data_IF_212127102555
#
_entry.id   IF_212127102555
#
_cell.length_a   1.000
_cell.length_b   1.000
_cell.length_c   1.000
_cell.angle_alpha   90.00
_cell.angle_beta   90.00
_cell.angle_gamma   90.00
#
_symmetry.space_group_name_H-M   'P 1'
#
loop_
_entity.id
_entity.type
_entity.pdbx_description
1 polymer ?
#
# COMPACT_ATOMS: atom_id res chain seq x y z
N UNK A 1 48.50 -53.50 -54.92
CA UNK A 1 47.63 -53.49 -53.20
C UNK A 1 48.42 -52.80 -52.35
N UNK A 2 47.90 -51.53 -51.53
CA UNK A 2 48.83 -51.69 -50.69
C UNK A 2 48.15 -51.81 -49.61
N UNK A 3 48.29 -52.29 -48.40
CA UNK A 3 47.84 -52.64 -46.71
C UNK A 3 47.09 -51.28 -46.18
N UNK A 4 45.64 -51.49 -45.83
CA UNK A 4 45.31 -50.38 -45.12
C UNK A 4 46.10 -50.08 -43.61
N UNK A 5 46.76 -49.09 -43.97
CA UNK A 5 47.16 -48.43 -42.67
C UNK A 5 45.80 -48.26 -41.14
N UNK A 6 46.03 -49.11 -40.01
CA UNK A 6 45.47 -49.17 -39.17
C UNK A 6 45.92 -48.13 -38.36
N UNK A 7 45.26 -46.73 -38.36
CA UNK A 7 45.86 -46.05 -37.63
C UNK A 7 45.29 -46.17 -35.82
N UNK A 8 45.72 -46.79 -34.86
CA UNK A 8 45.87 -46.70 -33.27
C UNK A 8 45.99 -45.93 -32.66
N UNK A 9 44.19 -44.99 -32.53
CA UNK A 9 44.25 -43.83 -31.65
C UNK A 9 44.97 -43.96 -30.95
N UNK A 10 45.98 -43.22 -29.81
CA UNK A 10 46.79 -43.27 -28.71
C UNK A 10 45.56 -43.23 -27.48
N UNK A 11 45.84 -43.98 -26.51
CA UNK A 11 45.21 -44.05 -25.47
C UNK A 11 45.22 -42.38 -24.72
N UNK A 12 45.92 -41.35 -24.77
CA UNK A 12 45.63 -39.82 -24.26
C UNK A 12 44.67 -39.70 -25.22
N UNK A 13 44.40 -39.95 -26.66
CA UNK A 13 43.33 -38.97 -27.26
C UNK A 13 42.15 -39.84 -26.74
N UNK A 14 41.79 -40.98 -26.70
CA UNK A 14 40.82 -41.05 -25.71
C UNK A 14 40.48 -40.78 -24.69
N UNK A 15 41.09 -40.58 -23.96
CA UNK A 15 40.76 -40.20 -22.35
C UNK A 15 40.39 -38.67 -22.97
N UNK A 16 41.21 -37.95 -23.50
CA UNK A 16 41.04 -36.29 -23.64
C UNK A 16 39.39 -36.18 -24.39
N UNK A 17 38.93 -37.46 -24.90
CA UNK A 17 37.40 -36.66 -25.77
C UNK A 17 36.93 -37.19 -24.73
N UNK A 18 36.77 -38.32 -23.92
CA UNK A 18 35.88 -39.02 -22.43
C UNK A 18 36.10 -37.57 -21.69
N UNK A 19 36.63 -36.92 -21.09
CA UNK A 19 37.34 -35.92 -20.77
C UNK A 19 36.42 -34.55 -20.98
N UNK A 20 36.54 -34.03 -22.12
CA UNK A 20 36.13 -33.56 -22.81
C UNK A 20 34.04 -33.23 -22.96
N UNK A 21 33.83 -35.05 -23.10
CA UNK A 21 32.96 -35.01 -23.13
C UNK A 21 31.86 -35.19 -21.92
N UNK A 22 32.50 -35.27 -21.05
CA UNK A 22 32.34 -34.86 -19.17
C UNK A 22 32.00 -33.88 -18.78
N UNK A 23 32.58 -33.08 -19.44
CA UNK A 23 33.14 -31.15 -19.41
C UNK A 23 31.83 -30.73 -20.40
N UNK A 24 31.35 -31.55 -21.06
CA UNK A 24 30.28 -31.07 -22.08
C UNK A 24 29.28 -31.29 -21.33
N UNK A 25 28.69 -32.28 -20.42
CA UNK A 25 27.64 -33.24 -19.85
C UNK A 25 27.62 -32.30 -18.55
N UNK A 26 28.47 -31.55 -17.92
CA UNK A 26 28.26 -31.01 -16.76
C UNK A 26 28.08 -29.31 -16.99
N UNK A 27 28.11 -28.66 -18.22
CA UNK A 27 27.82 -27.68 -18.71
C UNK A 27 26.12 -27.39 -19.07
N UNK A 28 25.56 -28.81 -19.61
CA UNK A 28 24.16 -28.92 -19.88
C UNK A 28 23.48 -29.17 -18.99
N UNK A 29 24.45 -29.65 -17.74
CA UNK A 29 23.30 -30.06 -16.08
C UNK A 29 23.17 -28.51 -15.56
N UNK A 30 23.99 -27.44 -15.46
CA UNK A 30 23.97 -26.13 -14.77
C UNK A 30 22.28 -25.77 -14.95
N UNK A 31 21.66 -25.69 -14.04
CA UNK A 31 20.34 -25.11 -14.67
C UNK A 31 20.63 -23.90 -14.93
N UNK A 32 19.86 -23.41 -15.81
CA UNK A 32 19.65 -21.85 -16.34
C UNK A 32 19.89 -20.80 -15.40
N UNK A 33 20.44 -19.66 -15.26
CA UNK A 33 20.39 -18.66 -14.16
C UNK A 33 19.25 -18.50 -13.90
N UNK A 34 18.62 -18.30 -12.58
CA UNK A 34 17.58 -18.00 -11.94
C UNK A 34 17.19 -16.17 -12.56
N UNK A 35 16.37 -16.05 -12.93
CA UNK A 35 16.25 -14.44 -13.06
C UNK A 35 16.09 -13.51 -12.05
N UNK A 36 16.21 -12.60 -11.74
CA UNK A 36 15.88 -11.94 -10.71
C UNK A 36 14.66 -10.69 -10.70
N UNK A 37 14.12 -10.72 -10.27
CA UNK A 37 12.38 -10.50 -10.24
C UNK A 37 12.16 -8.39 -10.07
N UNK A 38 12.57 -7.50 -10.63
CA UNK A 38 11.98 -6.06 -9.61
C UNK A 38 11.26 -5.35 -10.42
N UNK A 39 9.98 -5.30 -9.56
CA UNK A 39 8.60 -5.07 -9.58
C UNK A 39 8.59 -3.46 -9.45
N UNK A 40 8.04 -2.49 -10.35
CA UNK A 40 8.02 -1.38 -10.02
C UNK A 40 6.18 -1.10 -10.41
N UNK A 41 5.66 -0.46 -9.34
CA UNK A 41 4.12 -0.22 -9.07
C UNK A 41 4.27 1.41 -8.88
N UNK A 42 3.84 1.83 -10.19
CA UNK A 42 3.60 3.22 -9.85
C UNK A 42 1.68 3.58 -8.76
N UNK A 43 1.67 4.49 -8.38
CA UNK A 43 0.25 4.44 -7.84
C UNK A 43 -0.23 5.87 -7.86
N UNK A 44 -1.62 5.87 -9.04
CA UNK A 44 -2.31 6.84 -9.74
C UNK A 44 -1.86 7.83 -10.24
N UNK A 45 -0.82 6.56 -11.55
CA UNK A 45 -0.01 7.24 -12.87
C UNK A 45 -0.98 6.70 -13.73
N UNK A 46 -1.63 7.85 -14.73
CA UNK A 46 -2.38 7.87 -15.89
C UNK A 46 -1.64 7.08 -16.51
N UNK A 47 -2.37 6.45 -17.93
CA UNK A 47 -1.82 5.69 -19.19
C UNK A 47 -1.10 6.99 -20.21
N UNK A 48 -2.12 8.16 -20.25
CA UNK A 48 -1.31 9.34 -20.97
C UNK A 48 0.04 9.88 -19.98
N UNK A 49 0.36 9.44 -18.86
CA UNK A 49 1.70 10.54 -18.44
C UNK A 49 2.81 10.07 -18.68
N UNK A 50 2.90 9.17 -19.36
CA UNK A 50 4.48 8.63 -19.53
C UNK A 50 4.53 9.53 -21.02
N UNK A 51 5.87 9.25 -21.70
CA UNK A 51 6.03 9.77 -22.91
C UNK A 51 6.10 9.37 -23.61
N UNK A 52 6.29 7.62 -23.58
CA UNK A 52 5.88 6.68 -24.39
C UNK A 52 5.06 6.18 -23.98
N UNK A 53 3.83 6.82 -23.98
CA UNK A 53 2.42 7.00 -24.39
C UNK A 53 1.58 7.69 -25.05
N UNK A 54 2.85 9.20 -25.33
CA UNK A 54 2.58 10.27 -25.81
C UNK A 54 2.71 11.85 -25.49
N UNK A 55 2.86 11.63 -23.94
CA UNK A 55 2.88 13.06 -23.23
C UNK A 55 4.06 13.27 -23.70
N UNK A 56 4.06 14.64 -24.21
CA UNK A 56 4.93 15.94 -24.17
C UNK A 56 5.60 16.89 -23.36
N UNK A 57 4.77 16.60 -22.14
CA UNK A 57 4.85 18.07 -21.01
C UNK A 57 5.70 17.20 -20.20
N UNK A 58 5.41 15.93 -19.65
CA UNK A 58 6.24 15.62 -18.44
C UNK A 58 7.13 14.56 -18.65
N UNK A 59 9.16 14.64 -18.31
CA UNK A 59 9.85 14.33 -18.19
C UNK A 59 10.04 12.73 -17.96
N UNK A 60 9.82 11.79 -18.39
CA UNK A 60 9.78 10.55 -18.44
C UNK A 60 11.18 9.93 -19.08
N UNK A 61 12.21 10.27 -19.28
CA UNK A 61 13.12 9.52 -19.90
C UNK A 61 13.90 8.49 -19.99
N UNK A 62 13.70 8.01 -18.18
CA UNK A 62 14.16 6.16 -17.80
C UNK A 62 13.39 5.02 -18.06
N UNK A 63 11.79 5.74 -17.99
CA UNK A 63 10.60 4.56 -18.46
C UNK A 63 10.71 4.69 -19.80
N UNK A 64 10.91 5.78 -20.72
CA UNK A 64 11.01 6.03 -22.23
C UNK A 64 11.67 5.33 -22.78
N UNK A 65 13.17 5.22 -22.22
CA UNK A 65 13.99 3.78 -22.42
C UNK A 65 13.68 2.51 -22.28
N UNK A 66 12.99 2.71 -21.02
CA UNK A 66 12.75 1.07 -20.38
C UNK A 66 11.82 0.42 -21.46
N UNK A 67 10.87 1.15 -22.20
CA UNK A 67 10.12 0.71 -23.30
C UNK A 67 10.51 0.63 -24.37
N UNK A 68 11.09 1.13 -24.56
CA UNK A 68 12.06 1.63 -26.14
C UNK A 68 13.27 -0.41 -25.98
N UNK A 69 13.52 -0.45 -25.38
CA UNK A 69 14.64 -1.22 -25.16
C UNK A 69 14.09 -2.74 -24.80
N UNK A 70 12.56 -2.81 -24.13
CA UNK A 70 11.78 -3.24 -23.53
C UNK A 70 10.29 -4.35 -24.64
N UNK A 71 9.19 -4.18 -23.67
CA UNK A 71 8.13 -4.41 -24.08
C UNK A 71 7.17 -3.42 -23.85
N UNK A 72 6.88 -2.70 -24.17
CA UNK A 72 5.47 -1.70 -24.29
C UNK A 72 4.16 -2.40 -24.48
N UNK A 73 3.02 -2.66 -23.50
CA UNK A 73 1.80 -3.15 -23.31
C UNK A 73 0.99 -1.85 -23.68
N UNK A 74 0.04 -2.08 -24.81
CA UNK A 74 -0.83 -0.85 -25.05
C UNK A 74 -1.93 -1.16 -24.81
N UNK A 75 -2.07 -2.24 -23.87
CA UNK A 75 -3.34 -2.99 -22.97
C UNK A 75 -3.09 -3.94 -22.21
N UNK A 76 -2.52 -2.78 -21.02
CA UNK A 76 -2.17 -3.52 -19.46
C UNK A 76 -3.93 -3.03 -18.66
N UNK A 77 -4.61 -4.20 -18.08
CA UNK A 77 -5.88 -3.33 -17.22
C UNK A 77 -5.49 -4.18 -15.93
N UNK A 78 -5.56 -3.05 -14.93
CA UNK A 78 -5.55 -3.58 -13.61
C UNK A 78 -6.92 -4.10 -13.48
N UNK A 79 -7.27 -5.17 -12.48
CA UNK A 79 -8.13 -5.64 -11.62
C UNK A 79 -9.51 -5.11 -11.54
N UNK A 80 -8.63 -4.02 -10.86
CA UNK A 80 -9.82 -2.92 -10.03
C UNK A 80 -9.20 -1.24 -10.19
N UNK A 81 -9.84 -0.20 -10.04
CA UNK A 81 -9.25 1.34 -10.58
C UNK A 81 -9.08 1.80 -9.31
N UNK A 82 -9.05 0.98 -8.34
CA UNK A 82 -8.30 1.63 -6.80
C UNK A 82 -7.68 1.21 -6.05
N UNK A 83 -7.16 1.48 -5.28
CA UNK A 83 -5.31 0.85 -4.91
C UNK A 83 -6.17 -0.77 -3.77
N UNK A 84 -6.56 -0.44 -3.07
CA UNK A 84 -6.34 -1.60 -2.13
C UNK A 84 -6.40 -3.06 -3.24
N UNK A 85 -7.93 -3.29 -3.80
CA UNK A 85 -8.26 -4.55 -4.31
C UNK A 85 -7.41 -4.62 -5.54
N UNK A 86 -6.93 -3.45 -6.15
CA UNK A 86 -5.84 -3.49 -7.17
C UNK A 86 -4.53 -4.30 -7.02
N UNK A 87 -3.94 -3.98 -5.80
CA UNK A 87 -3.12 -4.34 -5.26
C UNK A 87 -3.22 -5.76 -4.68
N UNK A 88 -4.15 -6.36 -4.29
CA UNK A 88 -4.29 -7.47 -3.90
C UNK A 88 -4.80 -8.47 -5.13
N UNK A 89 -5.32 -7.99 -6.02
CA UNK A 89 -5.59 -8.90 -7.27
C UNK A 89 -3.44 -8.80 -7.91
N UNK A 90 -3.06 -7.83 -7.74
CA UNK A 90 -1.70 -7.92 -8.56
C UNK A 90 -0.96 -8.97 -7.33
N UNK A 91 -0.69 -8.85 -5.82
CA UNK A 91 -0.13 -10.00 -5.82
C UNK A 91 -0.60 -11.77 -5.68
N UNK A 92 -2.14 -12.14 -5.87
CA UNK A 92 -2.12 -12.88 -5.51
C UNK A 92 -3.01 -13.69 -6.70
N UNK A 93 -2.97 -13.06 -8.29
CA UNK A 93 -3.52 -13.24 -9.50
C UNK A 93 -5.01 -13.49 -9.39
N UNK A 94 -5.31 -13.49 -8.59
CA UNK A 94 -6.83 -13.49 -8.12
C UNK A 94 -7.83 -11.82 -8.46
N UNK A 95 -9.22 -12.00 -8.77
CA UNK A 95 -10.24 -11.29 -8.70
C UNK A 95 -10.32 -10.82 -7.23
N UNK A 96 -10.26 -9.17 -6.99
CA UNK A 96 -10.38 -8.87 -5.18
C UNK A 96 -11.64 -9.67 -4.89
N UNK A 97 -12.70 -9.90 -5.34
CA UNK A 97 -13.66 -10.34 -4.93
C UNK A 97 -13.77 -11.48 -4.49
N UNK A 98 -12.78 -12.48 -4.85
CA UNK A 98 -12.42 -13.94 -4.37
C UNK A 98 -11.39 -14.10 -2.87
N UNK A 99 -10.98 -12.72 -2.70
CA UNK A 99 -10.20 -12.52 -1.05
C UNK A 99 -10.98 -11.75 -0.37
N UNK A 100 -11.98 -11.52 -0.89
CA UNK A 100 -12.67 -10.26 0.05
C UNK A 100 -12.63 -8.95 -0.16
N UNK A 101 -11.40 -8.54 -1.08
CA UNK A 101 -10.65 -7.37 -0.83
C UNK A 101 -11.46 -6.35 -2.02
N UNK A 102 -12.81 -6.33 -1.69
CA UNK A 102 -14.06 -5.18 -1.90
C UNK A 102 -14.73 -4.88 -0.97
N UNK A 103 -15.65 -3.74 -1.83
CA UNK A 103 -16.54 -3.14 -0.53
C UNK A 103 -17.78 -2.85 -1.19
N UNK A 104 -18.56 -3.14 -0.93
CA UNK A 104 -19.94 -2.73 -1.30
C UNK A 104 -20.84 -1.34 -0.32
N UNK A 105 -20.14 -0.72 0.02
CA UNK A 105 -20.54 0.05 1.20
C UNK A 105 -19.73 1.77 0.86
N UNK A 106 -19.35 2.03 -0.18
CA UNK A 106 -18.93 3.27 -0.51
C UNK A 106 -16.91 3.39 -0.52
N UNK A 107 -16.78 2.59 0.70
CA UNK A 107 -15.21 2.54 0.82
C UNK A 107 -14.42 1.35 0.12
N UNK A 108 -14.07 1.73 -1.11
CA UNK A 108 -13.47 0.55 -1.74
C UNK A 108 -12.35 0.44 -1.50
N UNK A 109 -11.21 0.83 -0.96
CA UNK A 109 -10.22 1.15 -0.34
C UNK A 109 -10.01 0.77 1.27
N UNK A 110 -9.38 0.22 1.68
CA UNK A 110 -9.03 0.60 3.44
C UNK A 110 -8.69 2.06 3.80
N UNK A 111 -9.12 2.73 4.76
CA UNK A 111 -9.36 4.01 4.82
C UNK A 111 -8.16 4.12 6.24
N UNK A 112 -8.20 2.79 6.97
CA UNK A 112 -7.69 2.94 8.32
C UNK A 112 -6.26 1.98 8.65
N UNK A 113 -5.30 2.27 8.91
CA UNK A 113 -4.43 1.63 9.40
C UNK A 113 -4.36 0.45 10.30
N UNK A 114 -5.12 1.35 11.64
CA UNK A 114 -5.61 0.16 12.51
C UNK A 114 -6.96 -0.54 12.40
N UNK A 115 -7.01 -0.25 10.77
CA UNK A 115 -8.85 -1.59 10.75
C UNK A 115 -8.13 -2.61 11.01
N UNK A 116 -9.29 -3.72 11.08
CA UNK A 116 -8.72 -4.99 11.28
C UNK A 116 -9.10 -5.87 9.74
N UNK A 117 -9.36 -5.14 9.08
CA UNK A 117 -9.64 -5.75 7.63
C UNK A 117 -8.00 -5.76 6.54
N UNK A 118 -7.65 -6.49 5.80
CA UNK A 118 -6.64 -6.76 5.09
C UNK A 118 -6.40 -8.15 4.46
N UNK A 119 -5.50 -8.14 3.63
CA UNK A 119 -5.56 -9.55 2.89
C UNK A 119 -5.62 -10.56 3.67
N UNK A 120 -6.30 -11.60 3.29
CA UNK A 120 -6.45 -12.81 4.63
C UNK A 120 -4.90 -12.97 4.41
N UNK A 121 -4.96 -13.94 5.73
CA UNK A 121 -3.08 -14.37 5.68
C UNK A 121 -3.39 -15.70 4.61
N UNK A 122 -4.89 -16.55 4.44
CA UNK A 122 -4.62 -17.57 3.68
C UNK A 122 -4.14 -17.56 2.21
N UNK A 123 -4.78 -16.11 1.85
CA UNK A 123 -4.10 -15.97 0.47
C UNK A 123 -2.75 -16.22 0.07
N UNK A 124 -1.92 -16.64 -0.80
CA UNK A 124 -1.11 -16.61 -1.31
C UNK A 124 -0.49 -15.91 -2.79
N UNK A 125 0.71 -14.62 -2.07
CA UNK A 125 1.27 -14.08 -2.96
C UNK A 125 2.65 -14.41 -3.85
N UNK A 126 2.60 -13.81 -4.70
CA UNK A 126 3.36 -14.32 -5.91
C UNK A 126 5.23 -14.16 -4.83
N UNK A 127 4.89 -13.18 -3.82
CA UNK A 127 6.19 -13.04 -3.32
C UNK A 127 6.42 -14.65 -2.31
N UNK A 128 5.56 -15.07 -1.46
CA UNK A 128 5.40 -15.98 -1.16
C UNK A 128 6.06 -17.06 -1.63
N UNK A 129 4.90 -17.57 -2.96
CA UNK A 129 6.09 -18.42 -3.97
C UNK A 129 7.44 -18.10 -4.37
N UNK A 130 7.96 -17.31 -4.70
CA UNK A 130 8.90 -16.48 -4.55
C UNK A 130 9.97 -17.34 -3.33
N UNK A 131 9.45 -16.64 -2.33
CA UNK A 131 10.01 -17.22 -1.14
C UNK A 131 10.39 -18.77 -0.89
N UNK A 132 9.47 -19.53 -1.49
CA UNK A 132 9.22 -20.80 -1.37
C UNK A 132 10.26 -21.37 -2.14
N UNK A 133 10.88 -20.84 -3.28
CA UNK A 133 11.64 -21.42 -4.47
C UNK A 133 13.25 -20.64 -3.65
N UNK A 134 13.16 -20.13 -3.11
CA UNK A 134 14.55 -19.76 -2.42
C UNK A 134 14.95 -18.53 -2.77
N UNK A 135 13.89 -17.44 -3.00
CA UNK A 135 13.81 -15.99 -3.37
C UNK A 135 14.59 -15.46 -2.42
N UNK A 136 14.98 -14.19 -2.45
CA UNK A 136 15.09 -13.20 -0.90
C UNK A 136 14.00 -12.25 -1.49
N UNK A 137 13.49 -11.75 -1.13
CA UNK A 137 12.01 -10.84 -1.30
C UNK A 137 11.64 -9.66 -0.72
N UNK A 138 12.00 -8.73 -1.04
CA UNK A 138 11.88 -7.36 -0.49
C UNK A 138 10.79 -5.99 -1.20
N UNK A 139 9.77 -5.37 0.10
CA UNK A 139 9.26 -4.43 -0.54
C UNK A 139 9.36 -3.37 -0.11
N UNK A 140 9.38 -2.26 -1.00
CA UNK A 140 9.91 -1.26 -0.44
C UNK A 140 8.70 -0.04 -0.94
N UNK A 141 8.01 0.91 -0.32
CA UNK A 141 7.08 1.40 -0.57
C UNK A 141 5.82 1.38 0.00
N UNK A 142 4.55 1.92 -0.63
CA UNK A 142 3.14 1.30 -0.38
C UNK A 142 2.24 -0.18 -0.58
N UNK A 143 2.14 -0.62 0.56
CA UNK A 143 1.45 -2.11 1.10
C UNK A 143 -0.11 -2.00 0.66
N UNK A 144 -0.62 -1.10 1.34
CA UNK A 144 -2.31 -0.90 1.53
C UNK A 144 -3.25 -1.80 1.51
N UNK A 145 -3.02 -2.91 2.40
CA UNK A 145 -3.28 -4.48 2.42
C UNK A 145 -3.67 -4.87 3.64
N UNK A 146 -4.24 -4.06 4.52
CA UNK A 146 -3.99 -3.97 5.81
C UNK A 146 -3.16 -4.23 6.52
N UNK A 147 -2.71 -4.25 8.02
CA UNK A 147 -1.89 -4.54 8.66
C UNK A 147 -1.87 -5.33 9.63
N UNK A 148 -3.00 -5.36 10.89
CA UNK A 148 -2.82 -6.10 12.19
C UNK A 148 -4.62 -7.03 12.12
N UNK A 149 -4.84 -7.95 12.81
CA UNK A 149 -6.16 -8.58 12.90
C UNK A 149 -7.14 -7.99 14.07
N UNK A 150 -6.60 -9.25 15.02
CA UNK A 150 -7.32 -8.78 16.33
C UNK A 150 -6.51 -8.27 17.48
N UNK A 151 -5.24 -8.06 17.20
CA UNK A 151 -4.56 -7.12 18.58
C UNK A 151 -3.45 -6.70 17.61
N UNK A 152 -2.68 -5.11 17.88
CA UNK A 152 -2.09 -3.88 17.39
C UNK A 152 -0.92 -4.72 16.67
N UNK A 153 -0.38 -6.31 17.52
CA UNK A 153 0.79 -6.97 17.65
C UNK A 153 0.76 -7.94 16.66
N UNK A 154 -0.38 -8.54 16.21
CA UNK A 154 -0.39 -9.95 15.57
C UNK A 154 -0.21 -9.60 13.77
N UNK A 155 -0.35 -8.24 13.43
CA UNK A 155 0.42 -8.27 12.07
C UNK A 155 0.24 -9.08 10.67
N UNK A 156 -1.04 -9.76 11.09
CA UNK A 156 -1.42 -10.89 10.25
C UNK A 156 -1.60 -10.14 8.79
N UNK A 157 -1.49 -9.43 8.82
CA UNK A 157 -1.96 -8.69 6.78
C UNK A 157 -0.61 -8.20 6.70
N UNK A 158 0.38 -8.07 7.51
CA UNK A 158 1.84 -6.99 7.46
C UNK A 158 2.62 -7.46 5.61
N UNK A 159 3.22 -7.12 5.70
CA UNK A 159 3.87 -7.55 4.13
C UNK A 159 4.89 -8.98 4.73
N UNK A 160 5.01 -8.86 5.72
CA UNK A 160 6.14 -10.28 5.91
C UNK A 160 5.63 -11.22 6.46
N UNK A 161 4.07 -11.38 6.36
CA UNK A 161 3.46 -12.92 6.87
C UNK A 161 2.99 -12.86 5.16
N UNK A 162 3.55 -12.21 4.16
CA UNK A 162 2.38 -12.46 2.91
C UNK A 162 3.71 -12.60 2.05
N UNK A 163 5.37 -12.76 2.33
CA UNK A 163 6.03 -13.84 1.44
C UNK A 163 7.05 -12.57 1.66
N UNK A 164 6.84 -11.92 2.02
CA UNK A 164 8.00 -10.37 1.87
C UNK A 164 9.59 -10.49 3.03
N UNK A 165 10.54 -11.00 3.15
CA UNK A 165 11.84 -11.11 3.86
C UNK A 165 12.06 -9.48 4.72
N UNK A 166 11.67 -8.82 3.59
CA UNK A 166 12.33 -7.22 4.11
C UNK A 166 10.96 -6.03 3.85
N UNK A 167 10.68 -5.18 4.92
CA UNK A 167 9.82 -4.10 4.09
C UNK A 167 10.35 -3.09 4.89
N UNK A 168 10.50 -1.76 3.77
CA UNK A 168 10.16 -0.40 4.24
C UNK A 168 9.23 0.16 3.88
N UNK A 169 8.52 1.06 4.39
CA UNK A 169 7.43 1.68 3.59
C UNK A 169 5.87 1.94 5.00
N UNK A 170 4.94 2.35 4.30
CA UNK A 170 4.04 3.03 4.43
C UNK A 170 2.65 1.56 4.16
N UNK A 171 2.46 0.97 5.72
CA UNK A 171 1.41 0.00 5.72
C UNK A 171 -0.16 0.77 4.89
N UNK A 172 -0.31 2.19 5.17
CA UNK A 172 -1.60 2.07 3.98
C UNK A 172 -1.14 3.17 2.99
N UNK A 173 -0.47 4.03 2.89
CA UNK A 173 0.05 4.83 1.36
C UNK A 173 0.04 6.34 2.17
N UNK A 174 0.22 7.15 1.07
CA UNK A 174 0.51 8.63 1.15
C UNK A 174 -0.83 8.86 0.89
N UNK A 175 -1.39 10.29 1.44
CA UNK A 175 -2.66 10.84 1.61
C UNK A 175 -2.16 12.58 1.93
N UNK A 176 -3.18 13.33 1.10
CA UNK A 176 -2.61 14.83 1.87
C UNK A 176 -2.75 14.76 3.17
N UNK A 177 -3.80 14.45 4.13
CA UNK A 177 -3.00 14.42 5.47
C UNK A 177 -1.87 14.63 5.42
N UNK A 178 -1.25 13.56 5.15
CA UNK A 178 0.30 13.20 5.45
C UNK A 178 1.65 14.09 4.95
N UNK A 179 0.96 15.65 4.27
CA UNK A 179 2.12 16.04 3.21
C UNK A 179 1.26 17.55 3.30
N UNK A 180 0.46 17.80 4.99
CA UNK A 180 -0.30 19.07 5.02
C UNK A 180 -1.10 19.22 4.12
N UNK A 181 -1.58 18.89 2.70
CA UNK A 181 -2.13 19.15 1.92
C UNK A 181 -3.75 19.07 2.14
N UNK A 182 -4.39 19.00 0.72
CA UNK A 182 -5.79 18.72 0.73
C UNK A 182 -6.03 17.62 1.39
N UNK A 183 -7.07 18.03 2.56
CA UNK A 183 -7.75 16.55 3.41
C UNK A 183 -8.02 15.23 2.64
N UNK A 184 -8.23 14.09 3.20
CA UNK A 184 -8.45 12.93 2.79
C UNK A 184 -9.99 12.70 2.98
N UNK A 185 -10.52 12.00 1.61
CA UNK A 185 -11.86 11.98 2.04
C UNK A 185 -12.29 11.42 3.38
N UNK A 186 -11.99 10.50 3.48
CA UNK A 186 -12.14 10.36 5.02
C UNK A 186 -12.00 11.29 6.08
N UNK A 187 -11.00 12.01 6.39
CA UNK A 187 -10.77 12.78 6.96
C UNK A 187 -12.15 14.46 6.80
N UNK A 188 -12.42 15.06 5.28
CA UNK A 188 -13.23 15.83 5.37
C UNK A 188 -14.73 14.68 5.36
N UNK A 189 -14.86 13.67 5.31
CA UNK A 189 -15.89 13.31 6.15
C UNK A 189 -16.42 13.02 6.84
N UNK A 190 -15.30 12.68 8.01
CA UNK A 190 -15.33 13.18 9.22
C UNK A 190 -15.47 14.04 10.06
N UNK A 191 -14.87 15.56 9.68
CA UNK A 191 -15.30 16.65 9.84
C UNK A 191 -16.42 16.91 9.80
N UNK A 192 -17.23 16.87 8.62
CA UNK A 192 -18.43 17.86 7.98
C UNK A 192 -19.32 16.72 8.95
N UNK A 193 -19.37 15.19 9.54
CA UNK A 193 -20.20 14.74 10.30
C UNK A 193 -19.82 15.78 11.45
N UNK A 194 -18.87 15.70 12.11
CA UNK A 194 -18.47 16.06 13.43
C UNK A 194 -19.22 17.91 13.65
N UNK A 195 -19.05 18.75 12.93
CA UNK A 195 -19.24 20.35 12.26
C UNK A 195 -20.85 19.83 12.27
N UNK A 196 -21.68 19.07 11.03
CA UNK A 196 -23.18 18.78 10.96
C UNK A 196 -23.68 18.83 12.34
N UNK A 197 -23.35 17.66 13.10
CA UNK A 197 -24.27 17.26 14.46
C UNK A 197 -23.64 18.42 15.84
N UNK A 198 -22.34 19.34 15.60
CA UNK A 198 -22.34 20.49 16.35
C UNK A 198 -23.55 21.11 15.86
N UNK A 199 -23.03 22.01 14.74
CA UNK A 199 -24.38 22.99 14.49
C UNK A 199 -26.12 22.70 15.07
N UNK A 200 -26.15 21.19 14.69
CA UNK A 200 -27.49 20.90 14.77
C UNK A 200 -28.14 20.75 16.58
N UNK A 201 -26.78 20.69 17.53
CA UNK A 201 -27.07 20.52 18.58
C UNK A 201 -27.17 22.00 19.16
N UNK A 202 -26.20 22.57 18.43
CA UNK A 202 -26.50 24.43 18.75
C UNK A 202 -27.59 25.11 18.63
N UNK A 203 -28.07 24.73 17.77
CA UNK A 203 -29.49 25.03 16.93
C UNK A 203 -30.30 24.57 17.92
N UNK A 204 -30.91 22.87 18.47
CA UNK A 204 -31.45 22.77 19.35
C UNK A 204 -31.21 23.48 20.87
N UNK A 205 -30.16 24.11 21.11
CA UNK A 205 -29.78 24.30 22.60
C UNK A 205 -30.05 26.03 22.41
N UNK A 206 -30.23 26.81 21.08
CA UNK A 206 -30.72 28.31 21.51
C UNK A 206 -32.37 27.97 20.85
N UNK A 207 -33.07 26.97 20.54
CA UNK A 207 -34.05 27.06 20.45
C UNK A 207 -34.83 26.75 22.17
N UNK A 208 -34.17 25.65 22.28
CA UNK A 208 -35.09 26.08 24.15
C UNK A 208 -34.41 26.95 24.60
N UNK A 209 -33.53 27.91 24.53
CA UNK A 209 -33.38 28.61 25.30
C UNK A 209 -33.98 30.29 25.03
N UNK A 210 -34.30 30.68 23.80
CA UNK A 210 -35.80 31.00 23.50
C UNK A 210 -36.45 30.42 23.64
N UNK A 211 -36.92 29.17 23.74
CA UNK A 211 -38.59 28.80 24.17
C UNK A 211 -38.77 29.32 25.51
N UNK A 212 -37.70 29.12 26.76
CA UNK A 212 -37.65 29.43 27.88
C UNK A 212 -37.64 30.55 28.20
N UNK A 213 -37.07 31.34 27.63
CA UNK A 213 -36.94 32.76 27.96
C UNK A 213 -38.86 33.58 27.47
N UNK A 214 -39.13 32.91 26.62
CA UNK A 214 -40.35 33.34 25.77
C UNK A 214 -41.61 33.18 26.77
N UNK A 215 -41.29 32.04 27.14
CA UNK A 215 -42.16 31.39 28.64
C UNK A 215 -42.15 31.86 29.74
N UNK A 216 -40.72 32.88 30.43
CA UNK A 216 -40.61 33.09 31.44
C UNK A 216 -41.77 34.43 31.21
N UNK A 217 -42.02 34.99 30.29
CA UNK A 217 -43.03 35.98 30.89
C UNK A 217 -44.57 35.98 31.16
N UNK A 218 -44.98 34.71 30.79
CA UNK A 218 -46.21 34.08 31.35
C UNK A 218 -46.99 32.82 31.83
N UNK A 219 -45.07 31.70 31.93
CA UNK A 219 -45.97 30.40 32.45
C UNK A 219 -43.75 30.59 32.96
N UNK A 220 -44.08 29.74 34.44
CA UNK A 220 -42.97 29.79 35.05
C UNK A 220 -41.84 28.82 33.98
N UNK A 221 -40.65 29.11 33.66
CA UNK A 221 -39.81 28.20 32.92
C UNK A 221 -39.75 27.32 33.47
N UNK A 222 -40.01 26.06 32.85
CA UNK A 222 -39.14 24.27 33.16
C UNK A 222 -38.10 24.39 33.29
N UNK A 223 -38.17 24.01 34.73
CA UNK A 223 -36.58 24.37 35.62
C UNK A 223 -35.47 23.72 34.70
N UNK A 224 -35.66 22.52 34.49
CA UNK A 224 -34.83 21.81 33.65
C UNK A 224 -34.58 22.55 32.18
N UNK A 225 -35.25 23.26 31.63
CA UNK A 225 -34.57 24.34 30.13
C UNK A 225 -33.30 24.60 30.31
N UNK A 226 -33.14 25.76 31.13
CA UNK A 226 -31.66 26.17 31.25
C UNK A 226 -30.46 25.00 31.04
N UNK A 227 -30.74 24.24 31.88
CA UNK A 227 -29.80 23.22 31.70
C UNK A 227 -29.69 22.41 31.01
N UNK A 228 -30.78 21.85 30.29
CA UNK A 228 -30.37 21.57 28.98
C UNK A 228 -29.93 22.09 27.90
N UNK A 229 -30.79 22.95 27.74
CA UNK A 229 -29.73 24.74 26.44
C UNK A 229 -28.55 24.26 26.46
N UNK A 230 -27.39 24.52 28.28
CA UNK A 230 -26.82 24.90 28.34
C UNK A 230 -25.82 23.25 28.32
N UNK A 231 -26.31 22.09 28.76
CA UNK A 231 -25.63 20.87 27.98
C UNK A 231 -25.34 20.74 26.62
N UNK A 232 -26.51 20.52 26.00
CA UNK A 232 -26.34 20.68 24.44
C UNK A 232 -25.46 21.70 23.58
N UNK A 233 -25.41 22.64 24.40
CA UNK A 233 -24.47 23.78 23.71
C UNK A 233 -22.63 22.98 24.24
N UNK A 234 -22.53 23.17 25.69
CA UNK A 234 -21.35 21.80 25.63
C UNK A 234 -21.42 20.80 25.06
N UNK A 235 -21.78 20.01 24.74
CA UNK A 235 -22.57 18.87 23.45
C UNK A 235 -21.52 19.21 22.03
N UNK A 236 -22.36 20.38 21.69
CA UNK A 236 -22.18 21.25 20.22
C UNK A 236 -20.36 21.52 20.65
N UNK A 237 -20.20 22.08 21.34
CA UNK A 237 -18.96 22.41 21.27
C UNK A 237 -17.76 21.46 21.30
N UNK A 238 -18.01 20.40 21.58
CA UNK A 238 -16.71 19.67 21.55
C UNK A 238 -17.02 18.99 20.70
N UNK A 239 -18.17 19.12 19.48
CA UNK A 239 -18.11 18.28 18.23
C UNK A 239 -17.77 19.27 17.57
N UNK A 240 -17.96 20.38 17.33
CA UNK A 240 -16.95 21.74 16.85
C UNK A 240 -15.18 21.47 16.98
N UNK A 241 -15.13 21.42 18.30
CA UNK A 241 -13.42 21.26 18.52
C UNK A 241 -13.01 19.85 18.28
N UNK A 242 -13.88 18.47 18.51
CA UNK A 242 -13.62 17.55 17.95
C UNK A 242 -13.29 17.92 16.42
N UNK A 243 -13.97 18.19 15.08
CA UNK A 243 -13.78 18.61 14.16
C UNK A 243 -12.14 19.50 13.33
N UNK A 244 -11.95 19.89 14.50
CA UNK A 244 -10.27 20.72 14.46
C UNK A 244 -8.91 20.02 14.77
N UNK A 245 -9.43 18.65 15.50
CA UNK A 245 -8.44 17.99 15.97
C UNK A 245 -8.26 16.90 15.34
N UNK A 246 -9.57 16.13 14.58
CA UNK A 246 -9.13 14.83 13.44
C UNK A 246 -8.15 14.94 12.50
N UNK A 247 -8.01 16.22 12.15
CA UNK A 247 -6.74 16.30 11.43
C UNK A 247 -5.27 15.83 11.73
N UNK A 248 -5.07 16.15 12.66
CA UNK A 248 -3.88 16.17 13.54
C UNK A 248 -3.78 14.44 13.92
N UNK A 249 -5.18 14.08 14.54
CA UNK A 249 -5.11 12.02 14.32
C UNK A 249 -5.04 11.41 13.80
N UNK A 250 -5.50 11.54 12.62
CA UNK A 250 -5.30 11.07 11.35
C UNK A 250 -3.97 10.95 10.49
N UNK A 251 -3.88 12.23 10.61
CA UNK A 251 -2.28 11.65 10.71
C UNK A 251 -0.83 11.57 11.04
N UNK A 252 -1.26 11.44 12.71
CA UNK A 252 -0.65 10.91 13.64
C UNK A 252 -0.62 9.70 13.71
N UNK A 253 -2.17 8.67 13.25
CA UNK A 253 -2.01 7.33 13.29
C UNK A 253 -2.08 6.66 11.86
N UNK A 254 -2.07 7.40 10.86
CA UNK A 254 -2.32 6.70 9.83
C UNK A 254 -1.32 6.66 8.47
N UNK A 255 -0.26 8.20 8.88
CA UNK A 255 0.78 8.54 8.39
C UNK A 255 1.81 7.97 9.47
N UNK A 256 2.46 6.80 9.11
CA UNK A 256 3.78 6.37 9.31
C UNK A 256 4.66 5.75 8.71
N UNK A 257 5.80 5.19 9.22
CA UNK A 257 6.64 4.45 8.10
C UNK A 257 7.20 3.10 9.06
N UNK A 258 7.29 2.17 8.58
CA UNK A 258 7.42 1.10 8.99
C UNK A 258 8.52 0.63 8.18
N UNK A 259 9.39 0.07 9.34
CA UNK A 259 10.92 -0.82 8.78
C UNK A 259 10.38 -1.89 9.52
N UNK A 260 10.27 -3.57 8.45
CA UNK A 260 9.78 -4.67 8.91
C UNK A 260 8.55 -4.35 10.06
N UNK A 261 8.58 -5.21 10.98
CA UNK A 261 7.48 -5.27 12.29
C UNK A 261 7.53 -3.83 12.92
N UNK A 262 8.33 -2.87 12.67
CA UNK A 262 8.71 -1.50 13.75
C UNK A 262 8.23 -0.49 12.88
N UNK A 263 7.56 0.09 13.59
CA UNK A 263 7.35 1.59 13.36
C UNK A 263 8.67 2.62 13.54
N UNK A 264 9.36 3.44 12.32
CA UNK A 264 10.13 4.12 12.56
C UNK A 264 10.08 5.96 12.57
N UNK A 265 8.71 6.16 12.10
CA UNK A 265 8.48 7.03 11.88
C UNK A 265 7.15 7.74 12.24
N UNK A 266 6.33 8.09 13.41
CA UNK A 266 5.78 8.75 13.48
C UNK A 266 4.73 9.77 14.06
N UNK A 267 4.50 11.05 13.66
CA UNK A 267 4.55 11.22 12.39
C UNK A 267 5.12 11.21 10.83
N UNK A 268 4.63 10.66 9.91
CA UNK A 268 5.81 10.74 9.20
C UNK A 268 6.39 12.20 8.00
N UNK A 269 7.59 12.12 8.05
CA UNK A 269 8.12 13.15 7.82
C UNK A 269 8.87 13.47 6.31
N UNK A 270 7.51 14.01 5.36
CA UNK A 270 7.37 13.90 3.83
C UNK A 270 8.55 13.98 3.28
N UNK A 271 9.66 15.30 3.61
CA UNK A 271 10.86 14.96 2.80
C UNK A 271 12.09 13.79 3.24
N UNK A 272 11.74 13.35 3.98
CA UNK A 272 12.88 12.47 3.86
C UNK A 272 12.51 10.88 3.17
N UNK A 273 11.21 10.97 3.24
CA UNK A 273 10.76 9.16 2.58
C UNK A 273 11.35 8.98 1.61
N UNK A 274 11.04 9.51 0.55
CA UNK A 274 11.25 9.09 -0.91
C UNK A 274 13.20 9.31 -1.17
N UNK A 275 13.91 10.17 -0.55
CA UNK A 275 15.46 9.49 -0.27
C UNK A 275 15.25 7.92 0.57
N UNK A 276 15.06 7.80 1.26
CA UNK A 276 14.98 6.79 2.57
C UNK A 276 14.22 5.31 1.70
N UNK A 277 12.88 5.88 1.38
CA UNK A 277 12.81 4.25 -0.28
C UNK A 277 13.55 4.16 -1.05
N UNK A 278 14.08 4.97 -1.74
CA UNK A 278 15.31 4.83 -2.98
C UNK A 278 16.28 4.32 -1.98
N UNK A 279 17.03 5.31 -0.73
CA UNK A 279 18.61 3.98 -0.92
C UNK A 279 18.14 2.85 -0.34
N UNK A 280 17.25 2.09 0.60
CA UNK A 280 16.69 0.86 0.86
C UNK A 280 16.92 0.26 -0.36
N UNK A 281 15.97 0.08 -1.37
CA UNK A 281 15.64 -0.70 -2.75
C UNK A 281 16.81 -0.38 -3.51
N UNK A 282 18.46 0.64 -3.57
CA UNK A 282 19.47 0.34 -3.84
C UNK A 282 20.03 -0.55 -2.82
N UNK A 283 20.12 -0.18 -1.10
CA UNK A 283 20.68 -1.54 -0.61
C UNK A 283 19.89 -2.95 -0.57
N UNK A 284 18.77 -3.00 -0.67
CA UNK A 284 18.29 -4.23 -0.90
C UNK A 284 19.01 -5.14 -2.15
N UNK A 285 19.10 -4.42 -3.42
CA UNK A 285 19.26 -4.88 -4.82
C UNK A 285 21.11 -5.06 -4.68
N UNK A 286 21.72 -4.29 -3.64
CA UNK A 286 23.27 -4.98 -3.77
C UNK A 286 23.61 -5.95 -2.66
N UNK A 287 22.31 -6.72 -2.50
CA UNK A 287 22.52 -8.19 -1.52
C UNK A 287 22.36 -9.31 -1.81
#
# INVERSE_FOLDING_TARGET
>A
MAPPHRTCSSPATLLCIVLLGLQYVDALRSPPPRPNFLIIMADDLGIGDLGCYGNTSIRTPNIDRLAEDGVRLTQYLAAESVCTPSRAAFLTGRYPIRSGMTSGNGHRVLQWAAGAGGLPPKEITFARILQGQGYVTGLVGKWHLGLSCRTVSDLCHHPLNHGFHHFLGLPLGMMGDCAGAEPSEKRAGLERRLRGAGRALAAVAVAIAALAWGRGRGLAPACWAPWAAIALGAVAAIFEAGSYVVGGAVARYDCFLMRNATVTQQPLQLDHVTPLLLREAKDFLRR
#
